data_IF_574454612674
#
_entry.id   IF_574454612674
#
_cell.length_a   1.000
_cell.length_b   1.000
_cell.length_c   1.000
_cell.angle_alpha   90.00
_cell.angle_beta   90.00
_cell.angle_gamma   90.00
#
_symmetry.space_group_name_H-M   'P 1'
#
loop_
_entity.id
_entity.type
_entity.pdbx_description
1 polymer ?
#
# COMPACT_ATOMS: atom_id res chain seq x y z
N UNK A 1 -0.65 22.15 -1.15
CA UNK A 1 -0.92 21.04 -0.17
C UNK A 1 -0.63 19.82 -0.77
N UNK A 2 -0.18 18.95 -0.35
CA UNK A 2 -0.41 17.50 -1.14
C UNK A 2 -1.22 16.43 0.22
N UNK A 3 -2.78 16.04 -0.39
CA UNK A 3 -3.13 15.32 0.25
C UNK A 3 -2.45 14.07 0.91
N UNK A 4 -3.35 13.67 2.31
CA UNK A 4 -2.47 12.51 2.69
C UNK A 4 -1.98 11.61 2.26
N UNK A 5 -1.57 10.28 2.03
CA UNK A 5 -2.29 9.04 1.94
C UNK A 5 -2.51 8.22 3.01
N UNK A 6 -3.18 7.73 3.10
CA UNK A 6 -3.92 6.91 4.03
C UNK A 6 -4.02 5.39 3.65
N UNK A 7 -3.53 4.17 4.49
CA UNK A 7 -3.26 3.10 4.15
C UNK A 7 -3.90 2.28 4.92
N UNK A 8 -5.15 1.52 4.76
CA UNK A 8 -5.88 0.59 5.72
C UNK A 8 -5.38 -0.61 6.40
N UNK A 9 -5.35 -0.83 7.50
CA UNK A 9 -4.67 -1.76 8.41
C UNK A 9 -5.79 -2.76 9.37
N UNK A 10 -5.71 -3.93 9.35
CA UNK A 10 -6.31 -4.96 10.02
C UNK A 10 -6.00 -4.48 11.92
N UNK A 11 -4.73 -4.05 12.53
CA UNK A 11 -4.47 -3.92 13.65
C UNK A 11 -3.33 -3.01 13.80
N UNK A 12 -3.28 -2.56 15.05
CA UNK A 12 -2.34 -1.89 15.47
C UNK A 12 -0.34 -2.69 15.17
N UNK A 13 -0.28 -4.23 15.91
CA UNK A 13 0.57 -4.45 15.16
C UNK A 13 0.89 -4.38 13.95
N UNK A 14 -0.15 -4.69 13.10
CA UNK A 14 0.54 -4.50 11.23
C UNK A 14 0.48 -3.28 11.15
N UNK A 15 0.25 -2.12 11.64
CA UNK A 15 0.31 -0.06 11.57
C UNK A 15 1.64 -0.24 12.11
N UNK A 16 2.18 -0.98 12.82
CA UNK A 16 3.30 -0.51 13.14
C UNK A 16 4.61 -1.11 12.58
N UNK A 17 4.63 -2.23 11.95
CA UNK A 17 5.17 -3.08 11.14
C UNK A 17 4.86 -2.54 9.47
N UNK A 18 4.05 -1.50 9.33
CA UNK A 18 4.11 -0.93 8.24
C UNK A 18 4.75 0.19 8.33
N UNK A 19 4.75 1.09 9.38
CA UNK A 19 5.22 1.96 9.78
C UNK A 19 7.07 2.22 9.54
N UNK A 20 7.29 1.09 10.30
CA UNK A 20 8.76 0.62 10.39
C UNK A 20 9.23 0.26 8.55
N UNK A 21 8.75 -0.38 7.97
CA UNK A 21 8.94 -0.57 6.52
C UNK A 21 8.89 1.03 6.12
N UNK A 22 7.95 1.99 6.47
CA UNK A 22 7.69 3.05 5.19
C UNK A 22 9.01 3.57 5.59
N UNK A 23 9.70 3.68 7.07
CA UNK A 23 10.62 4.36 7.95
C UNK A 23 11.89 4.22 6.37
N UNK A 24 12.09 2.72 6.42
CA UNK A 24 13.06 2.10 5.67
C UNK A 24 13.22 2.58 4.02
N UNK A 25 12.14 3.38 3.99
CA UNK A 25 11.96 3.94 2.75
C UNK A 25 12.56 5.51 2.53
N UNK A 26 12.61 6.01 3.69
CA UNK A 26 12.51 7.45 4.18
C UNK A 26 11.06 7.54 4.13
N UNK A 27 10.06 7.37 4.44
CA UNK A 27 8.53 7.57 4.37
C UNK A 27 8.03 7.58 5.63
N UNK A 28 7.56 9.00 6.59
CA UNK A 28 7.25 9.05 8.47
C UNK A 28 5.58 8.75 7.95
N UNK A 29 5.18 7.54 8.80
CA UNK A 29 4.01 7.70 8.63
C UNK A 29 3.45 7.15 10.20
N UNK A 30 2.43 7.56 10.61
CA UNK A 30 1.80 7.61 12.04
C UNK A 30 -0.03 6.96 12.12
N UNK A 31 -0.26 6.55 12.66
CA UNK A 31 -1.85 5.85 13.37
C UNK A 31 -2.71 6.89 13.15
N UNK A 32 -3.42 6.36 12.91
CA UNK A 32 -4.84 7.30 13.13
C UNK A 32 -5.86 6.62 12.67
N UNK A 33 -6.94 6.61 13.50
CA UNK A 33 -8.58 6.12 13.45
C UNK A 33 -9.19 7.14 12.97
N UNK A 34 -9.82 6.96 12.06
CA UNK A 34 -10.46 7.45 11.06
C UNK A 34 -11.44 6.55 10.73
N UNK A 35 -13.46 7.25 11.04
CA UNK A 35 -14.64 6.51 10.53
C UNK A 35 -14.29 5.00 11.45
N UNK A 36 -14.03 4.66 12.38
CA UNK A 36 -13.82 3.45 13.28
C UNK A 36 -12.94 2.19 12.45
N UNK A 37 -12.22 3.01 11.68
CA UNK A 37 -10.96 1.83 10.79
C UNK A 37 -9.73 3.01 11.73
N UNK A 38 -8.42 1.73 11.55
CA UNK A 38 -7.22 2.40 11.72
C UNK A 38 -6.37 2.42 10.63
N UNK A 39 -5.42 3.26 10.47
CA UNK A 39 -5.23 3.61 9.24
C UNK A 39 -3.80 4.08 9.64
N UNK A 40 -2.78 3.94 8.36
CA UNK A 40 -1.25 4.42 8.85
C UNK A 40 -1.41 5.73 7.43
N UNK A 41 -1.40 7.03 7.95
CA UNK A 41 -1.27 8.28 7.56
C UNK A 41 0.25 8.63 7.00
N UNK A 42 0.29 9.24 5.33
CA UNK A 42 1.77 9.45 5.58
C UNK A 42 1.31 10.74 4.67
N UNK A 43 1.88 12.25 5.20
CA UNK A 43 1.83 13.13 4.87
C UNK A 43 4.05 13.77 4.36
N UNK A 44 3.84 14.73 3.01
CA UNK A 44 4.90 14.96 2.84
C UNK A 44 4.67 16.78 2.78
N UNK A 45 5.38 17.71 3.03
CA UNK A 45 5.06 18.96 3.39
C UNK A 45 6.19 19.32 1.86
N UNK A 46 6.70 18.70 1.60
CA UNK A 46 7.65 18.94 0.40
C UNK A 46 7.70 18.50 -1.17
N UNK A 47 6.73 17.56 -1.26
CA UNK A 47 6.56 16.35 -2.56
C UNK A 47 5.67 16.97 -2.77
N UNK A 48 5.41 16.34 -3.84
CA UNK A 48 3.86 16.45 -5.01
C UNK A 48 3.26 15.15 -4.67
N UNK A 49 2.03 15.23 -4.28
CA UNK A 49 1.16 14.17 -4.47
C UNK A 49 1.39 12.60 -5.19
N UNK A 50 1.73 13.03 -6.12
CA UNK A 50 1.90 12.06 -7.16
C UNK A 50 2.75 11.59 -6.94
N UNK A 51 4.24 12.59 -6.60
CA UNK A 51 5.63 11.75 -6.50
C UNK A 51 5.35 10.61 -5.01
N UNK A 52 4.85 11.65 -3.88
CA UNK A 52 4.39 10.53 -2.70
C UNK A 52 4.05 9.20 -2.78
N UNK A 53 2.58 9.65 -3.70
CA UNK A 53 1.71 8.15 -4.34
C UNK A 53 2.97 6.84 -4.70
N UNK A 54 3.70 7.25 -5.73
CA UNK A 54 4.65 6.24 -6.35
C UNK A 54 5.23 5.86 -5.07
N UNK A 55 6.47 6.64 -4.52
CA UNK A 55 7.26 6.07 -3.71
C UNK A 55 6.13 5.37 -1.99
N UNK A 56 5.32 5.66 -1.77
CA UNK A 56 4.15 4.85 -1.14
C UNK A 56 3.92 3.41 -2.00
N UNK A 57 3.85 3.44 -3.10
CA UNK A 57 3.17 2.11 -3.97
C UNK A 57 4.48 1.25 -4.15
N UNK A 58 5.80 1.77 -4.54
CA UNK A 58 6.89 1.21 -4.56
C UNK A 58 6.59 0.12 -2.86
N UNK A 59 7.12 1.26 -1.38
CA UNK A 59 7.11 0.57 -0.53
C UNK A 59 6.31 -0.36 -0.05
N UNK A 60 4.75 -0.06 -0.36
CA UNK A 60 3.56 -1.13 -0.07
C UNK A 60 3.77 -2.38 -0.64
N UNK A 61 4.45 -2.76 -1.97
CA UNK A 61 4.77 -3.76 -2.89
C UNK A 61 6.15 -4.56 -1.83
N UNK A 62 6.73 -3.73 -1.86
CA UNK A 62 7.61 -4.75 -0.92
C UNK A 62 7.39 -5.37 0.36
N UNK A 63 6.59 -4.58 1.00
CA UNK A 63 6.22 -4.69 2.59
C UNK A 63 4.78 -5.96 2.31
N UNK A 64 4.33 -5.67 1.05
CA UNK A 64 2.99 -6.94 0.85
C UNK A 64 3.90 -8.15 0.70
N UNK A 65 5.15 -8.29 0.04
CA UNK A 65 5.86 -9.56 -0.62
C UNK A 65 6.07 -10.38 0.93
N UNK A 66 6.85 -9.39 1.67
CA UNK A 66 7.54 -9.77 3.06
C UNK A 66 6.42 -10.06 4.01
N UNK A 67 4.96 -9.65 3.77
CA UNK A 67 4.07 -10.54 4.48
C UNK A 67 3.39 -11.26 3.69
N UNK A 68 3.54 -11.60 2.82
CA UNK A 68 2.75 -12.50 1.40
C UNK A 68 1.50 -12.41 1.71
N UNK A 69 0.57 -10.90 1.32
CA UNK A 69 -0.40 -10.32 1.55
C UNK A 69 -0.70 -9.97 -0.03
N UNK A 70 -1.34 -10.26 -0.75
CA UNK A 70 -2.16 -9.64 -2.13
C UNK A 70 -1.82 -8.14 -1.99
N UNK A 71 -2.53 -7.56 -1.27
CA UNK A 71 -3.58 -6.31 -1.40
C UNK A 71 -3.53 -5.47 -0.44
N UNK A 72 -3.25 -4.07 -0.70
CA UNK A 72 -3.79 -3.29 0.30
C UNK A 72 -4.61 -1.97 0.31
N UNK A 73 -5.57 -1.72 0.43
CA UNK A 73 -6.31 -0.69 0.19
C UNK A 73 -5.75 0.75 0.56
N UNK A 74 -5.64 1.69 -0.44
CA UNK A 74 -4.85 3.04 -0.19
C UNK A 74 -6.00 4.22 -0.23
N UNK A 75 -5.92 5.26 0.18
CA UNK A 75 -6.39 6.17 0.25
C UNK A 75 -6.13 7.75 -0.32
N UNK A 76 -5.84 8.34 -0.76
CA UNK A 76 -5.19 9.62 -1.22
C UNK A 76 -6.59 10.41 -1.49
N UNK A 77 -6.91 11.72 -0.81
CA UNK A 77 -8.03 12.34 -0.59
C UNK A 77 -9.04 11.87 -0.74
N UNK A 78 -9.91 11.91 -1.48
CA UNK A 78 -11.35 11.61 -1.89
C UNK A 78 -11.11 9.86 -2.44
N UNK A 79 -9.51 10.11 -3.01
CA UNK A 79 -9.64 8.50 -4.37
C UNK A 79 -9.21 7.25 -3.24
N UNK A 80 -10.19 6.33 -3.94
CA UNK A 80 -9.65 5.03 -3.18
C UNK A 80 -9.31 3.79 -4.47
N UNK A 81 -7.96 3.13 -3.66
CA UNK A 81 -7.18 2.55 -4.51
C UNK A 81 -6.68 1.66 -3.64
N UNK A 82 -6.33 0.32 -4.60
CA UNK A 82 -5.51 -1.05 -4.13
C UNK A 82 -4.07 -0.92 -4.73
N UNK A 83 -3.29 -1.03 -3.73
CA UNK A 83 -1.74 -1.78 -4.62
C UNK A 83 -1.61 -3.16 -4.01
N UNK A 84 -1.75 -3.89 -4.81
CA UNK A 84 -1.12 -5.21 -5.17
C UNK A 84 0.53 -5.42 -4.30
N UNK A 85 0.37 -7.18 -4.48
CA UNK A 85 1.83 -7.52 -4.32
C UNK A 85 2.14 -7.75 -5.95
N UNK A 86 3.42 -7.57 -5.84
CA UNK A 86 4.09 -7.51 -6.57
C UNK A 86 4.49 -9.10 -7.42
N UNK A 87 3.83 -9.75 -8.60
CA UNK A 87 3.69 -11.12 -8.61
C UNK A 87 1.96 -11.59 -8.15
N UNK A 88 1.15 -10.64 -7.48
CA UNK A 88 0.01 -11.00 -7.96
C UNK A 88 -0.93 -11.27 -8.94
N UNK A 89 -0.37 -10.17 -9.62
CA UNK A 89 -1.31 -10.23 -11.12
C UNK A 89 -0.43 -11.29 -12.08
N UNK A 90 0.73 -11.58 -11.84
CA UNK A 90 1.54 -12.43 -12.84
C UNK A 90 0.68 -13.90 -12.13
N UNK A 91 0.40 -13.64 -11.20
CA UNK A 91 -0.26 -15.34 -10.67
C UNK A 91 -1.40 -15.80 -11.09
N UNK A 92 -1.75 -13.91 -11.62
CA UNK A 92 -3.83 -14.22 -11.87
C UNK A 92 -3.41 -14.39 -13.64
N UNK A 93 -2.73 -14.07 -14.19
CA UNK A 93 -2.43 -14.01 -15.73
C UNK A 93 -2.04 -15.20 -15.77
N UNK A 94 -1.04 -16.21 -15.04
CA UNK A 94 -0.74 -17.20 -15.56
C UNK A 94 -1.66 -18.37 -15.31
N UNK A 95 -2.62 -18.23 -14.47
CA UNK A 95 -3.90 -19.57 -14.43
C UNK A 95 -4.63 -19.22 -15.75
N UNK A 96 -5.14 -18.04 -16.27
CA UNK A 96 -5.88 -18.24 -17.48
C UNK A 96 -5.41 -18.07 -18.66
N UNK A 97 -3.34 -17.74 -18.88
CA UNK A 97 -2.87 -18.10 -19.54
C UNK A 97 -2.77 -19.57 -19.72
N UNK A 98 -2.43 -19.94 -18.90
CA UNK A 98 -2.23 -21.41 -18.49
C UNK A 98 -3.51 -21.97 -19.27
N UNK A 99 -4.72 -21.77 -18.77
CA UNK A 99 -6.32 -22.61 -18.97
C UNK A 99 -5.87 -22.42 -20.68
N UNK A 100 -5.41 -21.42 -20.88
CA UNK A 100 -5.60 -20.84 -22.85
C UNK A 100 -4.40 -21.81 -23.75
N UNK A 101 -3.76 -22.14 -22.66
CA UNK A 101 -2.84 -22.99 -23.59
C UNK A 101 -2.56 -24.04 -23.42
N UNK A 102 -2.73 -24.30 -22.10
CA UNK A 102 -2.81 -25.57 -21.49
C UNK A 102 -4.03 -26.99 -22.38
N UNK A 103 -4.89 -26.13 -23.33
CA UNK A 103 -5.47 -26.82 -23.68
C UNK A 103 -5.50 -27.64 -24.87
#
# INVERSE_FOLDING_TARGET
MSDPIRIEVANAAEARDLVRALAVCGLTGRLVYAGGRLEVEIRSVHEETRRLALDVAAALETWLEDRERDSVAVRVGDLRSTVRRRGAEEERSRPLAHATVGR
#
